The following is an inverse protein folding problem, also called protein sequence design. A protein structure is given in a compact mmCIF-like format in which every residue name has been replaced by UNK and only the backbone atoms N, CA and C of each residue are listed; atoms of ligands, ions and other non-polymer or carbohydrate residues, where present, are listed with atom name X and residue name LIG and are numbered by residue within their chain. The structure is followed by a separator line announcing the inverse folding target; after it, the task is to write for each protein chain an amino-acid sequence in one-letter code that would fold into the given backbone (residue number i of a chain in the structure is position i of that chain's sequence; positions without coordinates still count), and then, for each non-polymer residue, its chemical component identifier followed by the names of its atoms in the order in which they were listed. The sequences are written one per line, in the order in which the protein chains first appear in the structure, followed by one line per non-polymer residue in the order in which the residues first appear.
data_IF_747284581862
#
_entry.id   IF_747284581862
#
_cell.length_a   1.000
_cell.length_b   1.000
_cell.length_c   1.000
_cell.angle_alpha   90.00
_cell.angle_beta   90.00
_cell.angle_gamma   90.00
#
_symmetry.space_group_name_H-M   'P 1'
#
loop_
_entity.id
_entity.type
_entity.pdbx_description
1 polymer ?
#
# COMPACT_ATOMS: atom_id res chain seq x y z
N UNK A 1 61.65 13.38 65.33
CA UNK A 1 59.89 11.87 65.62
C UNK A 1 58.88 12.99 65.68
N UNK A 2 58.69 12.28 64.11
CA UNK A 2 58.13 11.44 63.64
C UNK A 2 56.14 11.56 63.62
N UNK A 3 55.78 12.14 62.60
CA UNK A 3 54.38 11.70 62.30
C UNK A 3 54.06 11.14 60.60
N UNK A 4 54.46 10.25 60.22
CA UNK A 4 54.34 9.39 58.93
C UNK A 4 52.67 9.01 58.65
N UNK A 5 52.46 9.41 57.54
CA UNK A 5 51.35 9.40 56.41
C UNK A 5 50.12 8.49 57.13
N UNK A 6 48.89 8.83 56.08
CA UNK A 6 47.89 7.99 55.49
C UNK A 6 47.33 9.44 54.24
N UNK A 7 47.73 8.66 53.08
CA UNK A 7 47.38 8.50 51.85
C UNK A 7 45.89 9.69 51.45
N UNK A 8 46.30 10.24 50.43
CA UNK A 8 45.29 11.36 49.44
C UNK A 8 44.10 10.81 48.75
N UNK A 9 42.85 11.29 48.39
CA UNK A 9 42.08 10.63 47.81
C UNK A 9 41.66 12.52 47.09
N UNK A 10 42.62 12.36 45.62
CA UNK A 10 41.88 13.19 44.27
C UNK A 10 41.01 12.97 43.56
N UNK A 11 39.86 13.48 44.28
CA UNK A 11 38.75 13.86 43.37
C UNK A 11 38.62 14.66 42.35
N UNK A 12 39.33 14.19 41.14
CA UNK A 12 38.99 15.64 39.71
C UNK A 12 37.97 15.45 39.40
N UNK A 13 37.49 16.51 38.98
CA UNK A 13 36.47 17.32 38.32
C UNK A 13 36.50 17.02 36.83
N UNK A 14 34.97 16.54 36.22
CA UNK A 14 35.35 16.78 34.77
C UNK A 14 33.91 17.07 34.16
N UNK A 15 34.28 18.25 34.06
CA UNK A 15 34.03 19.51 33.07
C UNK A 15 32.21 18.91 32.12
N UNK A 16 31.72 19.53 32.44
CA UNK A 16 30.00 19.83 31.72
C UNK A 16 30.45 20.19 30.24
N UNK A 17 30.34 18.98 29.57
CA UNK A 17 30.48 18.76 28.10
C UNK A 17 29.33 18.86 27.22
N UNK A 18 29.04 20.01 26.54
CA UNK A 18 27.81 20.88 25.68
C UNK A 18 27.42 19.43 25.10
N UNK A 19 25.50 19.47 25.12
CA UNK A 19 24.64 18.53 24.46
C UNK A 19 24.60 19.19 23.16
N UNK A 20 24.95 18.69 22.10
CA UNK A 20 25.02 19.15 20.33
C UNK A 20 23.21 19.02 20.68
N UNK A 21 22.80 20.47 19.87
CA UNK A 21 21.25 19.71 19.38
C UNK A 21 21.76 19.95 17.95
N UNK A 22 21.72 18.96 17.25
CA UNK A 22 21.10 18.49 15.97
C UNK A 22 21.47 17.09 15.31
N UNK A 23 20.23 16.34 15.57
CA UNK A 23 19.08 16.19 14.02
C UNK A 23 20.42 15.24 13.25
N UNK A 24 20.13 14.17 13.45
CA UNK A 24 19.77 12.78 12.68
C UNK A 24 19.45 11.44 13.65
N UNK A 25 18.93 11.02 14.12
CA UNK A 25 19.45 9.49 14.67
C UNK A 25 19.19 8.70 13.50
N UNK A 26 20.43 8.28 12.68
CA UNK A 26 21.24 7.42 12.04
C UNK A 26 20.89 6.18 13.19
N UNK A 27 20.03 4.70 12.60
CA UNK A 27 19.79 3.55 13.67
C UNK A 27 20.76 3.65 14.36
N UNK A 28 21.17 4.11 16.19
CA UNK A 28 21.84 3.27 16.90
C UNK A 28 21.02 2.33 18.01
N UNK A 29 21.09 0.89 17.44
CA UNK A 29 20.50 -0.11 18.34
C UNK A 29 22.24 -0.76 18.40
N UNK A 30 21.92 -1.50 20.33
CA UNK A 30 23.18 -1.13 20.72
C UNK A 30 24.21 -3.00 19.98
N UNK A 31 25.09 -2.52 19.24
CA UNK A 31 25.65 -3.78 19.42
C UNK A 31 26.09 -5.12 20.07
N UNK A 32 25.29 -6.10 19.62
CA UNK A 32 25.62 -7.47 20.64
C UNK A 32 27.29 -7.72 20.54
N UNK A 33 27.52 -8.24 21.25
CA UNK A 33 28.92 -8.31 21.57
C UNK A 33 29.07 -10.63 21.42
N UNK A 34 29.16 -10.69 20.41
CA UNK A 34 29.69 -12.22 20.11
C UNK A 34 31.04 -12.23 20.78
N UNK A 35 30.83 -13.50 21.13
CA UNK A 35 32.49 -14.30 21.37
C UNK A 35 33.74 -13.93 20.42
N UNK A 36 34.18 -13.67 19.31
CA UNK A 36 34.50 -13.66 18.33
C UNK A 36 34.19 -12.16 17.67
N UNK A 37 33.69 -11.00 18.53
CA UNK A 37 33.93 -9.71 17.71
C UNK A 37 32.71 -9.05 17.28
N UNK A 38 32.90 -7.41 16.95
CA UNK A 38 31.99 -7.29 16.89
C UNK A 38 31.34 -7.59 15.42
N UNK A 39 29.65 -8.01 15.42
CA UNK A 39 29.28 -8.70 13.78
C UNK A 39 28.22 -7.66 13.45
N UNK A 40 28.54 -7.15 12.47
CA UNK A 40 27.00 -6.14 12.13
C UNK A 40 26.33 -7.71 11.30
N UNK A 41 25.05 -8.01 11.39
CA UNK A 41 24.28 -9.17 10.73
C UNK A 41 24.01 -7.96 9.13
N UNK A 42 24.44 -8.96 8.44
CA UNK A 42 24.61 -8.30 6.78
C UNK A 42 23.10 -8.92 6.36
N UNK A 43 21.79 -8.42 7.17
CA UNK A 43 20.47 -8.08 6.68
C UNK A 43 19.91 -7.04 7.80
N UNK A 44 20.48 -6.03 7.95
CA UNK A 44 19.46 -4.58 8.29
C UNK A 44 18.47 -4.54 7.09
N UNK A 45 17.54 -5.26 7.04
CA UNK A 45 16.57 -4.38 6.62
C UNK A 45 15.96 -3.54 7.47
N UNK A 46 16.51 -2.03 7.51
CA UNK A 46 15.59 -0.88 8.23
C UNK A 46 14.34 -0.72 8.02
N UNK A 47 13.06 -0.56 8.77
CA UNK A 47 12.06 -0.58 8.85
C UNK A 47 11.31 0.99 9.21
N UNK A 48 11.02 1.97 7.81
CA UNK A 48 10.36 3.35 8.30
C UNK A 48 8.93 3.15 8.39
N UNK A 49 8.08 3.96 9.23
CA UNK A 49 7.28 4.66 9.37
C UNK A 49 7.00 5.98 8.65
N UNK A 50 5.86 6.37 7.73
CA UNK A 50 5.98 7.45 7.52
C UNK A 50 4.46 7.96 7.67
N UNK A 51 4.06 9.38 7.74
CA UNK A 51 2.56 9.77 7.83
C UNK A 51 2.74 10.79 6.24
N UNK A 52 1.53 10.39 5.28
CA UNK A 52 1.44 11.25 3.90
C UNK A 52 0.08 11.51 4.18
N UNK A 53 -0.08 13.38 3.38
CA UNK A 53 -0.94 13.75 3.37
C UNK A 53 -0.69 14.44 2.47
N UNK A 54 -2.34 15.02 1.91
CA UNK A 54 -2.32 15.94 0.51
C UNK A 54 -3.13 15.73 -0.51
N UNK A 55 -3.62 14.33 -0.25
CA UNK A 55 -4.10 13.17 -1.54
C UNK A 55 -5.25 13.87 -1.46
N UNK A 56 -6.29 12.96 -2.43
CA UNK A 56 -7.44 13.47 -2.79
C UNK A 56 -8.71 12.36 -2.12
N UNK A 57 -9.18 12.79 -0.78
CA UNK A 57 -9.90 12.19 -0.06
C UNK A 57 -10.82 11.51 -0.62
N UNK A 58 -11.51 11.92 -2.00
CA UNK A 58 -12.94 11.65 -2.31
C UNK A 58 -12.53 10.40 -3.44
N UNK A 59 -10.68 9.76 -3.22
CA UNK A 59 -10.39 8.66 -3.85
C UNK A 59 -11.31 7.18 -3.52
N UNK A 60 -11.20 6.26 -3.78
CA UNK A 60 -11.61 4.82 -3.00
C UNK A 60 -9.68 4.62 -2.60
N UNK A 61 -10.30 3.99 -1.54
CA UNK A 61 -9.13 3.46 -0.78
C UNK A 61 -7.53 2.67 -1.48
N UNK A 62 -8.26 1.70 -2.79
CA UNK A 62 -7.48 0.67 -3.59
C UNK A 62 -6.84 1.81 -4.37
N UNK A 63 -7.35 2.65 -5.15
CA UNK A 63 -6.85 3.77 -6.30
C UNK A 63 -5.58 4.32 -5.46
N UNK A 64 -6.03 5.39 -4.30
CA UNK A 64 -5.15 5.93 -3.16
C UNK A 64 -4.04 4.64 -3.17
N UNK A 65 -3.84 3.68 -2.56
CA UNK A 65 -3.22 2.95 -2.75
C UNK A 65 -2.11 2.14 -3.54
N UNK A 66 -2.56 2.88 -4.84
CA UNK A 66 -2.01 1.87 -5.78
C UNK A 66 -1.24 3.25 -6.01
N UNK A 67 -1.60 4.66 -6.19
CA UNK A 67 -0.73 5.35 -6.49
C UNK A 67 0.21 5.70 -5.64
N UNK A 68 -0.15 5.66 -3.95
CA UNK A 68 1.43 5.59 -3.01
C UNK A 68 2.01 5.05 -3.51
N UNK A 69 1.51 3.57 -3.67
CA UNK A 69 2.63 2.59 -4.36
C UNK A 69 3.36 2.52 -5.57
N UNK A 70 3.13 2.95 -6.31
CA UNK A 70 3.86 3.73 -7.49
C UNK A 70 4.89 4.72 -7.32
N UNK A 71 4.11 6.00 -6.30
CA UNK A 71 4.96 6.99 -6.43
C UNK A 71 6.16 6.69 -5.21
N UNK A 72 6.57 6.24 -4.29
CA UNK A 72 6.85 5.12 -3.07
C UNK A 72 7.94 4.56 -3.86
N UNK A 73 7.43 3.87 -5.02
CA UNK A 73 8.31 2.43 -5.28
C UNK A 73 9.87 2.60 -5.11
N UNK A 74 10.21 3.92 -5.30
CA UNK A 74 11.68 4.24 -5.29
C UNK A 74 12.42 4.64 -3.94
N UNK A 75 11.62 4.53 -3.20
CA UNK A 75 11.86 4.62 -1.31
C UNK A 75 12.64 3.26 -0.47
N UNK A 76 11.75 1.88 -1.04
CA UNK A 76 12.12 1.06 -0.87
C UNK A 76 11.01 0.10 -1.22
N UNK A 77 10.66 -1.02 -0.18
CA UNK A 77 9.60 -1.74 -0.62
C UNK A 77 8.30 -1.43 0.82
N UNK A 78 7.26 -1.74 0.11
CA UNK A 78 6.34 -0.80 0.70
C UNK A 78 5.14 -2.00 1.38
N UNK A 79 5.49 -2.42 2.71
CA UNK A 79 5.07 -3.70 3.40
C UNK A 79 3.26 -3.65 3.44
N UNK A 80 3.14 -2.30 4.13
CA UNK A 80 1.92 -1.76 4.40
C UNK A 80 1.43 -0.34 4.14
N UNK A 81 0.18 -0.11 3.90
CA UNK A 81 -0.53 1.30 3.76
C UNK A 81 -1.88 0.98 4.42
N UNK A 82 -1.88 1.99 5.13
CA UNK A 82 -2.98 2.24 6.67
C UNK A 82 -3.56 3.46 6.09
N UNK A 83 -4.96 3.82 5.45
CA UNK A 83 -5.74 4.58 5.13
C UNK A 83 -6.98 4.77 5.73
N UNK A 84 -6.86 5.29 6.72
CA UNK A 84 -7.89 6.02 7.58
C UNK A 84 -9.36 5.91 7.11
N UNK A 85 -10.26 5.43 6.95
CA UNK A 85 -11.65 6.26 6.55
C UNK A 85 -13.31 6.69 7.50
N UNK A 86 -13.25 7.78 6.88
CA UNK A 86 -14.17 8.56 7.63
C UNK A 86 -15.98 7.94 7.11
N UNK A 87 -16.42 6.51 7.66
CA UNK A 87 -17.25 6.17 7.77
C UNK A 87 -18.68 6.80 7.71
N UNK A 88 -18.98 7.71 8.24
CA UNK A 88 -20.37 8.99 8.00
C UNK A 88 -20.09 9.35 7.06
N UNK A 89 -19.03 9.87 6.71
CA UNK A 89 -19.05 10.52 5.41
C UNK A 89 -18.45 9.47 3.81
N UNK A 90 -18.11 8.20 4.01
CA UNK A 90 -17.70 7.73 2.91
C UNK A 90 -17.12 8.35 2.39
N UNK A 91 -15.58 8.75 3.07
CA UNK A 91 -14.42 9.68 2.44
C UNK A 91 -13.40 9.05 3.13
N UNK A 92 -12.00 9.46 2.46
CA UNK A 92 -11.14 8.92 3.62
C UNK A 92 -10.77 10.62 4.44
N UNK A 93 -9.90 9.77 5.06
CA UNK A 93 -9.15 10.89 6.16
C UNK A 93 -8.18 11.11 5.42
N UNK A 94 -7.79 12.78 5.86
CA UNK A 94 -6.87 13.97 5.03
C UNK A 94 -5.01 13.29 5.51
N UNK A 95 -4.61 11.58 6.09
CA UNK A 95 -3.66 11.07 6.11
C UNK A 95 -3.92 9.77 6.28
N UNK A 96 -2.49 8.93 5.69
CA UNK A 96 -2.34 8.20 5.70
C UNK A 96 -1.21 7.25 6.32
N UNK A 97 -0.94 6.27 6.79
CA UNK A 97 0.47 6.10 7.29
C UNK A 97 1.03 4.64 6.01
N UNK A 98 2.43 4.92 6.03
CA UNK A 98 3.26 3.60 5.11
C UNK A 98 4.63 3.38 5.89
N UNK A 99 4.37 1.69 5.34
CA UNK A 99 5.46 1.24 6.01
C UNK A 99 6.14 1.21 5.05
N UNK A 100 7.61 1.02 4.76
CA UNK A 100 8.79 0.88 4.05
C UNK A 100 9.98 0.32 4.67
N UNK A 101 10.14 -0.76 4.07
CA UNK A 101 11.59 -1.39 4.41
C UNK A 101 12.46 -1.15 3.15
N UNK A 102 13.51 -0.50 3.62
CA UNK A 102 14.59 -0.01 2.90
C UNK A 102 16.21 0.88 3.63
N UNK A 103 17.20 0.98 3.09
CA UNK A 103 18.13 1.71 3.76
C UNK A 103 17.74 3.13 3.25
N UNK A 104 17.91 4.40 4.39
CA UNK A 104 17.31 5.33 3.40
C UNK A 104 16.30 5.28 3.46
N UNK A 105 14.99 4.47 3.94
CA UNK A 105 13.64 4.72 2.97
C UNK A 105 12.94 5.99 3.46
N UNK A 106 13.17 6.04 4.86
CA UNK A 106 12.25 7.37 5.45
C UNK A 106 13.04 8.98 4.43
N UNK A 107 14.08 8.90 4.58
CA UNK A 107 14.91 9.92 3.78
C UNK A 107 14.17 10.23 2.61
N UNK A 108 14.45 9.26 1.47
CA UNK A 108 13.58 9.09 0.37
C UNK A 108 12.47 9.48 0.15
N UNK A 109 11.60 8.74 1.10
CA UNK A 109 9.96 9.35 1.00
C UNK A 109 9.96 10.98 1.32
N UNK A 110 10.92 11.32 2.29
CA UNK A 110 10.92 12.74 2.49
C UNK A 110 11.68 13.51 1.46
N UNK A 111 12.20 13.33 0.81
CA UNK A 111 12.51 13.74 -0.85
C UNK A 111 11.20 13.80 -1.16
N UNK A 112 10.45 12.73 -2.03
CA UNK A 112 9.44 13.18 -2.23
C UNK A 112 8.33 14.18 -1.56
N UNK A 113 8.05 14.56 -0.89
CA UNK A 113 7.54 15.85 -0.39
C UNK A 113 6.89 16.77 -1.13
N UNK A 114 5.96 17.34 -1.44
CA UNK A 114 5.31 18.19 -2.29
C UNK A 114 5.42 18.06 -3.98
N UNK A 115 5.64 16.89 -4.09
CA UNK A 115 5.64 15.92 -5.84
C UNK A 115 4.62 15.68 -5.70
N UNK A 116 3.96 15.77 -6.69
CA UNK A 116 2.97 15.06 -8.04
C UNK A 116 2.77 13.39 -7.67
N UNK A 117 1.46 13.21 -6.94
CA UNK A 117 1.60 11.53 -6.84
C UNK A 117 0.16 11.24 -7.95
N UNK A 118 -0.30 11.59 -8.91
CA UNK A 118 -1.08 11.38 -9.70
C UNK A 118 -1.99 12.31 -9.72
N UNK A 119 -1.70 13.51 -10.08
CA UNK A 119 -2.80 14.66 -9.91
C UNK A 119 -2.86 15.36 -8.53
N UNK A 120 -2.34 15.22 -7.57
CA UNK A 120 -2.15 15.54 -6.38
C UNK A 120 -1.08 15.69 -5.16
N UNK A 121 -0.61 16.63 -4.78
CA UNK A 121 0.69 16.66 -4.40
C UNK A 121 0.91 16.02 -2.90
N UNK A 122 1.77 14.95 -2.56
CA UNK A 122 2.02 14.32 -1.49
C UNK A 122 2.67 15.22 -0.38
N UNK A 123 2.25 15.32 0.79
CA UNK A 123 3.59 15.76 2.03
C UNK A 123 3.96 14.93 2.82
N UNK A 124 5.25 14.46 2.90
CA UNK A 124 5.40 13.27 3.36
C UNK A 124 6.24 14.12 4.90
N UNK A 125 5.90 13.42 6.27
CA UNK A 125 5.66 13.39 7.86
C UNK A 125 6.48 12.30 8.07
N UNK A 126 8.17 12.49 9.05
CA UNK A 126 8.49 11.74 9.70
C UNK A 126 7.39 11.28 11.18
N UNK A 127 6.82 9.79 10.57
CA UNK A 127 6.27 9.09 12.09
C UNK A 127 6.85 8.04 12.73
N UNK A 128 7.41 8.47 13.80
CA UNK A 128 8.17 7.22 14.71
C UNK A 128 6.88 6.54 14.93
N UNK A 129 7.39 5.34 15.44
CA UNK A 129 6.23 4.33 15.71
C UNK A 129 6.63 4.39 16.89
N UNK A 130 5.56 5.15 17.54
CA UNK A 130 5.25 5.70 18.87
C UNK A 130 3.70 5.11 19.34
N UNK A 131 3.19 4.04 18.91
CA UNK A 131 1.95 2.81 18.86
C UNK A 131 1.47 2.75 17.41
N UNK A 132 0.70 1.58 18.43
CA UNK A 132 -0.87 1.42 17.28
C UNK A 132 -1.84 3.16 17.28
N UNK A 133 -2.06 3.37 16.10
CA UNK A 133 -2.93 4.40 15.17
C UNK A 133 -4.14 3.52 15.79
N UNK A 134 -5.24 3.49 16.82
CA UNK A 134 -6.03 3.26 16.77
C UNK A 134 -7.18 4.57 16.21
N UNK A 135 -8.33 3.96 15.50
CA UNK A 135 -9.22 4.93 14.71
C UNK A 135 -10.16 4.78 15.59
N UNK A 136 -10.34 5.98 16.20
CA UNK A 136 -11.88 6.36 17.24
C UNK A 136 -12.61 5.94 16.79
N UNK A 137 -13.36 6.01 15.61
CA UNK A 137 -14.28 5.65 14.37
C UNK A 137 -14.48 4.40 13.75
N UNK A 138 -13.50 3.43 14.29
CA UNK A 138 -13.56 1.70 13.73
C UNK A 138 -14.77 1.42 14.33
N UNK A 139 -15.11 1.34 15.95
CA UNK A 139 -15.82 0.99 16.93
C UNK A 139 -17.07 1.14 16.84
N UNK A 140 -17.99 2.26 16.25
CA UNK A 140 -18.87 3.07 16.98
C UNK A 140 -19.94 2.79 15.98
N UNK A 141 -19.69 2.51 14.34
CA UNK A 141 -20.43 2.65 12.66
C UNK A 141 -20.41 1.45 12.15
N UNK A 142 -21.83 1.08 12.52
CA UNK A 142 -22.67 0.16 11.57
C UNK A 142 -22.71 0.63 10.14
N UNK A 143 -21.70 0.65 9.53
CA UNK A 143 -21.35 1.46 8.05
C UNK A 143 -22.22 0.64 7.22
N UNK A 144 -22.93 1.17 6.44
CA UNK A 144 -23.51 0.54 4.77
C UNK A 144 -22.24 0.00 3.90
N UNK A 145 -21.03 0.54 3.89
CA UNK A 145 -20.07 -0.19 3.46
C UNK A 145 -19.72 -1.58 3.63
N UNK A 146 -20.06 -1.86 4.93
CA UNK A 146 -19.48 -3.57 5.42
C UNK A 146 -20.64 -4.26 5.09
N UNK A 147 -21.86 -3.77 4.04
CA UNK A 147 -23.33 -4.14 4.17
C UNK A 147 -23.38 -4.60 2.65
N UNK A 148 -22.77 -4.16 2.23
CA UNK A 148 -22.53 -3.61 0.78
C UNK A 148 -21.82 -5.39 0.04
N UNK A 149 -22.63 -5.83 -1.02
CA UNK A 149 -22.43 -7.24 -1.59
C UNK A 149 -20.79 -6.97 -2.24
N UNK A 150 -19.47 -7.27 -1.52
CA UNK A 150 -18.61 -7.63 -2.29
C UNK A 150 -18.75 -8.90 -3.24
N UNK A 151 -18.07 -8.73 -4.61
CA UNK A 151 -18.37 -9.53 -5.27
C UNK A 151 -16.18 -10.14 -6.19
N UNK A 152 -16.14 -10.88 -6.16
CA UNK A 152 -15.25 -11.23 -7.12
C UNK A 152 -15.40 -11.99 -8.54
N UNK A 153 -14.71 -11.25 -9.47
CA UNK A 153 -14.60 -11.85 -10.44
C UNK A 153 -13.34 -11.74 -11.22
N UNK A 154 -12.90 -12.92 -12.32
CA UNK A 154 -12.16 -12.91 -13.22
C UNK A 154 -12.03 -12.47 -14.66
N UNK A 155 -11.19 -11.34 -14.79
CA UNK A 155 -10.64 -11.15 -16.17
C UNK A 155 -9.38 -11.12 -16.98
N UNK A 156 -9.81 -10.82 -17.82
CA UNK A 156 -8.60 -11.43 -19.44
C UNK A 156 -7.88 -10.29 -20.16
N UNK A 157 -7.47 -10.30 -20.85
CA UNK A 157 -7.17 -9.13 -21.71
C UNK A 157 -6.41 -8.18 -21.88
N UNK A 158 -5.77 -7.63 -20.40
CA UNK A 158 -4.06 -6.95 -20.31
C UNK A 158 -3.24 -7.58 -20.79
N UNK A 159 -2.48 -6.39 -21.03
CA UNK A 159 -1.01 -6.47 -21.48
C UNK A 159 -0.20 -7.14 -20.17
N UNK A 160 0.55 -8.58 -20.26
CA UNK A 160 1.10 -8.97 -19.35
C UNK A 160 2.84 -8.60 -18.67
N UNK A 161 3.12 -8.39 -19.93
CA UNK A 161 4.74 -7.81 -20.41
C UNK A 161 4.86 -6.30 -19.22
N UNK A 162 3.31 -5.55 -19.07
CA UNK A 162 3.87 -4.12 -18.20
C UNK A 162 4.00 -4.77 -16.90
N UNK A 163 4.27 -3.82 -15.90
CA UNK A 163 4.43 -3.54 -14.60
C UNK A 163 3.18 -3.95 -13.77
N UNK A 164 3.56 -4.93 -13.02
CA UNK A 164 2.29 -5.68 -12.36
C UNK A 164 1.49 -3.93 -11.53
N UNK A 165 2.09 -3.14 -10.95
CA UNK A 165 1.50 -2.15 -10.78
C UNK A 165 0.54 -1.16 -11.62
N UNK A 166 1.17 -1.15 -13.03
CA UNK A 166 0.89 -0.33 -14.20
C UNK A 166 -0.71 -1.32 -14.47
N UNK A 167 -1.05 -2.67 -14.72
CA UNK A 167 -2.22 -3.27 -14.80
C UNK A 167 -2.46 -3.26 -13.89
N UNK A 168 -2.39 -3.19 -12.64
CA UNK A 168 -3.26 -2.54 -11.66
C UNK A 168 -4.25 -1.67 -11.52
N UNK A 169 -3.41 -0.54 -11.43
CA UNK A 169 -4.18 0.81 -11.97
C UNK A 169 -4.66 1.00 -13.66
N UNK A 170 -4.65 0.15 -14.63
CA UNK A 170 -5.63 -0.03 -15.50
C UNK A 170 -6.39 -0.74 -15.56
N UNK A 171 -6.74 -2.16 -14.89
CA UNK A 171 -8.08 -2.52 -14.36
C UNK A 171 -8.58 -1.74 -13.71
N UNK A 172 -8.36 -0.79 -12.54
CA UNK A 172 -8.88 -0.28 -11.08
C UNK A 172 -9.95 0.79 -12.13
N UNK A 173 -8.88 1.75 -13.27
CA UNK A 173 -9.40 2.39 -13.95
C UNK A 173 -10.61 2.14 -14.86
N UNK A 174 -10.60 1.37 -15.48
CA UNK A 174 -11.58 0.11 -16.55
C UNK A 174 -12.93 0.21 -15.90
N UNK A 175 -12.85 -0.17 -14.29
CA UNK A 175 -13.87 -0.90 -13.63
C UNK A 175 -14.56 0.29 -12.95
N UNK A 176 -13.65 1.44 -12.72
CA UNK A 176 -14.38 2.95 -11.62
C UNK A 176 -15.41 2.70 -11.80
N UNK A 177 -16.50 2.90 -13.31
CA UNK A 177 -17.97 3.31 -13.12
C UNK A 177 -18.55 2.29 -12.44
N UNK A 178 -17.71 0.91 -12.35
CA UNK A 178 -19.00 0.09 -11.67
C UNK A 178 -19.38 -0.38 -10.72
N UNK A 179 -17.73 -0.06 -9.77
CA UNK A 179 -18.27 0.21 -8.30
C UNK A 179 -16.93 0.33 -7.55
N UNK A 180 -16.76 0.11 -6.29
CA UNK A 180 -15.66 0.56 -5.75
C UNK A 180 -14.43 -1.05 -5.66
N UNK A 181 -13.48 -0.78 -6.14
CA UNK A 181 -12.75 -1.90 -6.28
C UNK A 181 -11.91 -1.42 -4.91
N UNK A 182 -12.05 -2.86 -4.56
CA UNK A 182 -11.16 -2.90 -3.20
C UNK A 182 -9.87 -3.73 -3.49
N UNK A 183 -9.86 -4.52 -4.26
CA UNK A 183 -8.48 -5.64 -4.35
C UNK A 183 -8.29 -5.98 -5.79
N UNK A 184 -7.06 -6.01 -6.49
CA UNK A 184 -6.49 -6.44 -8.04
C UNK A 184 -5.84 -7.09 -7.68
N UNK A 185 -6.05 -8.93 -7.92
CA UNK A 185 -4.68 -10.07 -7.65
C UNK A 185 -4.45 -10.70 -8.73
N UNK A 186 -2.64 -10.71 -9.52
CA UNK A 186 -2.84 -11.08 -10.53
C UNK A 186 -1.85 -12.08 -9.85
N UNK A 187 -2.25 -13.51 -10.28
CA UNK A 187 -1.32 -14.63 -10.13
C UNK A 187 -0.52 -14.58 -10.43
N UNK A 188 0.98 -14.90 -9.92
CA UNK A 188 2.30 -15.31 -10.52
C UNK A 188 2.33 -16.92 -11.80
N UNK A 189 2.60 -17.07 -12.14
CA UNK A 189 3.43 -18.62 -12.91
C UNK A 189 4.78 -19.00 -12.27
N UNK A 190 4.85 -20.48 -12.34
CA UNK A 190 5.68 -20.97 -11.86
C UNK A 190 7.26 -20.45 -12.03
N UNK A 191 7.06 -19.56 -13.08
CA UNK A 191 8.70 -18.87 -13.85
C UNK A 191 8.09 -17.04 -12.76
N UNK A 192 7.37 -17.00 -12.35
CA UNK A 192 7.17 -15.91 -12.02
C UNK A 192 6.49 -14.41 -12.50
N UNK A 193 6.40 -14.91 -13.64
CA UNK A 193 5.63 -14.18 -15.00
C UNK A 193 3.99 -13.97 -14.39
N UNK A 194 3.45 -12.85 -14.60
CA UNK A 194 2.22 -12.58 -14.56
C UNK A 194 1.14 -13.53 -15.24
N UNK A 195 0.22 -13.83 -14.66
CA UNK A 195 -0.67 -14.75 -15.23
C UNK A 195 -1.65 -13.67 -16.22
N UNK A 196 -2.55 -14.17 -17.21
CA UNK A 196 -3.35 -13.59 -17.98
C UNK A 196 -4.97 -13.77 -17.69
N UNK A 197 -4.66 -14.27 -16.16
CA UNK A 197 -5.81 -14.01 -15.88
C UNK A 197 -5.95 -13.09 -14.42
N UNK A 198 -6.65 -12.02 -13.88
CA UNK A 198 -6.46 -11.29 -13.15
C UNK A 198 -8.03 -11.77 -12.03
N UNK A 199 -7.64 -11.48 -10.61
CA UNK A 199 -8.71 -11.75 -9.65
C UNK A 199 -9.47 -10.27 -9.48
N UNK A 200 -10.29 -9.73 -9.58
CA UNK A 200 -11.09 -8.15 -9.06
C UNK A 200 -12.07 -8.43 -7.99
N UNK A 201 -11.51 -7.78 -6.76
CA UNK A 201 -13.07 -7.65 -6.10
C UNK A 201 -13.33 -6.56 -6.23
N UNK A 202 -14.67 -6.18 -6.15
CA UNK A 202 -16.04 -4.88 -6.61
C UNK A 202 -16.55 -4.91 -5.42
N UNK A 203 -16.95 -4.15 -4.81
CA UNK A 203 -17.92 -3.30 -4.08
C UNK A 203 -19.15 -2.88 -4.72
N UNK A 204 -20.36 -3.33 -4.66
CA UNK A 204 -21.48 -2.11 -4.67
C UNK A 204 -22.76 -2.90 -5.39
N UNK A 205 -23.84 -2.40 -5.20
CA UNK A 205 -25.08 -2.80 -6.22
C UNK A 205 -25.14 -2.78 -7.42
N UNK A 206 -25.03 -3.81 -8.37
CA UNK A 206 -25.15 -3.81 -9.68
C UNK A 206 -23.89 -4.05 -9.97
N UNK A 207 -22.87 -4.05 -9.01
CA UNK A 207 -21.41 -3.59 -9.76
C UNK A 207 -20.74 -4.90 -10.84
N UNK A 208 -21.03 -5.89 -10.64
CA UNK A 208 -21.57 -7.52 -11.80
C UNK A 208 -21.72 -7.08 -12.75
N UNK A 209 -23.29 -6.68 -12.99
CA UNK A 209 -23.57 -6.69 -14.13
C UNK A 209 -22.87 -5.62 -15.09
N UNK A 210 -22.87 -4.46 -14.06
CA UNK A 210 -22.02 -3.35 -15.13
C UNK A 210 -20.74 -3.92 -15.93
N UNK A 211 -20.01 -4.55 -15.12
CA UNK A 211 -18.51 -4.92 -15.19
C UNK A 211 -18.99 -5.94 -16.34
N UNK A 212 -19.84 -6.54 -16.22
CA UNK A 212 -20.17 -7.34 -17.67
C UNK A 212 -20.52 -6.55 -19.22
N UNK A 213 -21.28 -5.95 -18.49
CA UNK A 213 -21.56 -4.72 -19.94
C UNK A 213 -20.36 -3.60 -20.36
N UNK A 214 -19.32 -3.47 -19.51
CA UNK A 214 -18.06 -3.12 -20.03
C UNK A 214 -17.00 -3.91 -20.65
N UNK A 215 -17.11 -5.61 -20.68
CA UNK A 215 -16.46 -6.29 -21.30
C UNK A 215 -16.44 -6.37 -22.64
N UNK A 216 -15.47 -6.20 -23.20
CA UNK A 216 -15.36 -6.15 -24.97
C UNK A 216 -14.94 -4.93 -25.65
N UNK A 217 -15.01 -3.56 -24.66
CA UNK A 217 -14.24 -2.43 -24.65
C UNK A 217 -12.75 -1.73 -25.02
N UNK A 218 -12.32 -2.00 -25.99
CA UNK A 218 -11.20 -1.34 -26.59
C UNK A 218 -10.77 -0.18 -25.26
N UNK A 219 -10.14 -0.20 -24.33
CA UNK A 219 -9.74 0.51 -23.55
C UNK A 219 -8.35 0.63 -23.36
N UNK A 220 -7.77 1.99 -24.00
CA UNK A 220 -6.20 1.53 -23.93
C UNK A 220 -4.96 0.67 -24.65
N UNK A 221 -5.89 0.17 -25.48
CA UNK A 221 -5.69 -1.12 -26.26
C UNK A 221 -5.71 -2.38 -25.66
N UNK A 222 -6.12 -2.48 -24.49
CA UNK A 222 -6.65 -3.87 -23.63
C UNK A 222 -7.92 -4.10 -23.78
N UNK A 223 -8.32 -5.64 -24.19
CA UNK A 223 -9.42 -5.70 -25.24
C UNK A 223 -9.98 -6.72 -23.85
N UNK A 224 -10.33 -6.15 -22.40
CA UNK A 224 -10.79 -6.18 -21.29
C UNK A 224 -12.15 -7.05 -21.06
N UNK A 225 -11.83 -8.34 -20.82
CA UNK A 225 -13.38 -9.37 -20.82
C UNK A 225 -13.42 -10.11 -19.46
N UNK A 226 -14.26 -9.89 -19.04
CA UNK A 226 -15.16 -10.57 -17.56
C UNK A 226 -15.41 -11.89 -17.93
N UNK A 227 -14.37 -12.70 -17.25
CA UNK A 227 -14.35 -14.33 -17.68
C UNK A 227 -15.36 -15.18 -16.60
N UNK A 228 -15.49 -14.94 -15.79
CA UNK A 228 -16.26 -15.45 -14.33
C UNK A 228 -16.54 -14.26 -13.07
N UNK A 229 -17.57 -14.65 -12.79
CA UNK A 229 -18.21 -14.34 -11.88
C UNK A 229 -18.09 -14.99 -10.48
N UNK A 230 -17.20 -15.02 -9.98
CA UNK A 230 -16.99 -15.95 -8.20
C UNK A 230 -18.78 -15.88 -7.55
N UNK A 231 -19.23 -16.99 -7.37
CA UNK A 231 -20.82 -16.55 -7.07
C UNK A 231 -20.02 -16.32 -4.96
N UNK A 232 -21.21 -15.86 -4.49
CA UNK A 232 -20.64 -15.74 -3.34
C UNK A 232 -20.78 -17.18 -2.96
N UNK A 233 -20.05 -17.99 -1.38
CA UNK A 233 -20.13 -18.92 -1.03
C UNK A 233 -21.24 -19.68 -1.02
N UNK A 234 -22.04 -20.34 -1.44
CA UNK A 234 -23.43 -20.74 -1.57
C UNK A 234 -24.09 -20.76 -2.28
N UNK A 235 -23.84 -20.25 -3.58
CA UNK A 235 -24.54 -19.96 -4.94
C UNK A 235 -24.17 -20.51 -5.93
N UNK A 236 -24.69 -21.31 -7.00
CA UNK A 236 -23.73 -22.45 -8.03
C UNK A 236 -23.83 -21.53 -8.93
N UNK A 237 -22.51 -21.91 -10.21
CA UNK A 237 -21.78 -21.07 -11.10
C UNK A 237 -23.09 -21.24 -12.69
N UNK A 238 -23.16 -20.08 -12.98
CA UNK A 238 -23.68 -20.18 -14.10
C UNK A 238 -22.28 -19.94 -14.98
N UNK A 239 -22.29 -20.66 -16.05
CA UNK A 239 -20.92 -20.23 -17.11
C UNK A 239 -21.67 -19.85 -18.06
N UNK A 240 -21.31 -18.06 -18.07
CA UNK A 240 -21.49 -17.27 -19.71
C UNK A 240 -20.79 -18.17 -20.77
N UNK A 241 -21.51 -19.19 -21.65
CA UNK A 241 -21.35 -19.77 -23.00
C UNK A 241 -21.27 -18.26 -24.18
N UNK A 242 -20.33 -18.09 -24.59
CA UNK A 242 -20.18 -17.05 -25.69
C UNK A 242 -21.15 -17.65 -27.07
N UNK A 243 -22.05 -17.74 -27.37
CA UNK A 243 -21.94 -18.08 -28.81
C UNK A 243 -24.16 -17.67 -28.88
N UNK A 244 -23.88 -16.18 -29.95
CA UNK A 244 -23.99 -16.44 -30.95
C UNK A 244 -23.82 -15.36 -31.75
N UNK A 245 -23.08 -14.50 -32.56
CA UNK A 245 -23.20 -14.02 -33.97
C UNK A 245 -23.66 -14.37 -34.79
N UNK A 246 -25.34 -13.93 -34.91
CA UNK A 246 -26.40 -14.45 -36.16
C UNK A 246 -25.86 -12.97 -37.13
N UNK A 247 -24.90 -13.65 -38.24
CA UNK A 247 -24.86 -13.03 -39.55
C UNK A 247 -26.55 -12.63 -40.04
N UNK A 248 -26.68 -11.24 -40.43
CA UNK A 248 -27.70 -10.59 -41.01
C UNK A 248 -28.36 -11.74 -42.93
N UNK A 249 -29.43 -12.75 -42.87
CA UNK A 249 -29.41 -13.18 -43.93
C UNK A 249 -29.77 -12.00 -44.91
N UNK A 250 -28.62 -12.02 -46.12
CA UNK A 250 -29.26 -10.99 -47.56
C UNK A 250 -30.09 -12.26 -47.99
N UNK A 251 -30.96 -12.30 -48.79
CA UNK A 251 -31.73 -12.75 -50.07
C UNK A 251 -33.13 -11.60 -50.39
#
# INVERSE_FOLDING_TARGET
MDRSATKGLDLNGSDAADIPKNSSFGCVRPNYRSSSGWVQPSYCTSFSRICVEGYDTSLYEYDLKLALRKHFSSCGEITHIYVPRDFERNILKSFAFIHIAGEGAEEKALALSGSDAGGWNVFVKSSPYDGQYVDPGWATVESPHFSLPRRMMIVTGYDTSLPEIDIQIGLSNHFSSCGEITNVMIPKDANGGLNSKAHISILGAGAVEKALELGGCDVGGWNIAVVTVIPPLGTTIRYCSSSSLSLPNKS
#
